data_IF_055209209350
#
_entry.id   IF_055209209350
#
_cell.length_a   1.000
_cell.length_b   1.000
_cell.length_c   1.000
_cell.angle_alpha   90.00
_cell.angle_beta   90.00
_cell.angle_gamma   90.00
#
_symmetry.space_group_name_H-M   'P 1'
#
loop_
_entity.id
_entity.type
_entity.pdbx_description
1 polymer ?
#
# COMPACT_ATOMS: atom_id res chain seq x y z
N UNK A 1 -14.60 -8.52 -9.07
CA UNK A 1 -12.79 -8.01 -8.99
C UNK A 1 -12.56 -8.00 -7.94
N UNK A 2 -11.60 -8.87 -7.30
CA UNK A 2 -11.18 -8.92 -6.13
C UNK A 2 -10.67 -7.21 -5.29
N UNK A 3 -11.14 -7.00 -3.97
CA UNK A 3 -11.10 -5.76 -3.51
C UNK A 3 -9.74 -5.39 -3.52
N UNK A 4 -9.38 -4.41 -3.62
CA UNK A 4 -7.80 -3.70 -3.32
C UNK A 4 -6.87 -4.37 -1.83
N UNK A 5 -7.68 -3.85 -1.08
CA UNK A 5 -7.52 -3.69 0.18
C UNK A 5 -7.68 -5.47 1.10
N UNK A 6 -8.54 -6.15 0.31
CA UNK A 6 -8.09 -7.55 0.87
C UNK A 6 -6.69 -8.03 0.10
N UNK A 7 -6.42 -7.79 -1.36
CA UNK A 7 -5.18 -8.60 -1.73
C UNK A 7 -3.44 -7.60 -1.47
N UNK A 8 -4.07 -6.21 -0.59
CA UNK A 8 -2.76 -5.95 0.31
C UNK A 8 -2.88 -6.38 0.95
N UNK A 9 -3.49 -6.40 2.20
CA UNK A 9 -3.91 -7.09 3.11
C UNK A 9 -2.66 -8.88 2.95
N UNK A 10 -3.37 -9.28 1.94
CA UNK A 10 -2.67 -10.75 1.90
C UNK A 10 -1.01 -10.62 1.59
N UNK A 11 -1.04 -9.35 0.50
CA UNK A 11 0.73 -8.95 0.16
C UNK A 11 1.50 -8.64 1.47
N UNK A 12 0.84 -8.01 2.47
CA UNK A 12 1.51 -7.11 3.40
C UNK A 12 1.42 -8.06 4.83
N UNK A 13 0.67 -9.13 4.92
CA UNK A 13 0.44 -10.04 6.04
C UNK A 13 1.47 -9.88 6.89
N UNK A 14 1.20 -9.83 8.66
CA UNK A 14 2.14 -10.11 9.09
C UNK A 14 3.05 -9.11 9.35
N UNK A 15 3.02 -7.60 8.83
CA UNK A 15 3.84 -6.12 9.10
C UNK A 15 2.52 -5.47 9.04
N UNK A 16 1.47 -5.07 7.88
CA UNK A 16 0.66 -4.23 8.02
C UNK A 16 -0.65 -4.50 7.86
N UNK A 17 -1.17 -4.02 7.90
CA UNK A 17 -2.92 -3.99 8.18
C UNK A 17 -3.60 -2.80 7.55
N UNK A 18 -4.12 -3.43 6.22
CA UNK A 18 -4.90 -2.16 5.66
C UNK A 18 -5.94 -1.93 6.31
N UNK A 19 -6.18 -0.92 6.41
CA UNK A 19 -7.58 -0.40 7.33
C UNK A 19 -8.78 0.36 6.32
N UNK A 20 -8.30 1.23 5.20
CA UNK A 20 -8.83 1.84 4.11
C UNK A 20 -8.37 2.91 3.39
N UNK A 21 -8.70 3.48 2.03
CA UNK A 21 -8.15 4.63 1.55
C UNK A 21 -8.08 5.92 2.04
N UNK A 22 -6.86 6.42 1.90
CA UNK A 22 -6.89 8.11 2.33
C UNK A 22 -7.11 8.99 1.08
N UNK A 23 -6.69 8.96 -0.05
CA UNK A 23 -6.67 9.38 -1.18
C UNK A 23 -6.09 8.39 -2.45
N UNK A 24 -6.75 9.56 -3.65
CA UNK A 24 -5.85 8.37 -4.66
C UNK A 24 -5.12 9.80 -5.78
N UNK A 25 -4.30 9.95 -6.53
CA UNK A 25 -3.75 10.91 -7.24
C UNK A 25 -2.97 9.90 -8.38
N UNK A 26 -2.43 11.19 -9.38
CA UNK A 26 -1.98 10.08 -10.37
C UNK A 26 -1.09 8.99 -10.55
N UNK A 27 -0.24 9.22 -9.54
CA UNK A 27 1.12 8.26 -9.35
C UNK A 27 0.56 7.18 -8.04
N UNK A 28 -0.22 7.21 -7.63
CA UNK A 28 -0.38 6.09 -6.24
C UNK A 28 -1.65 6.71 -5.65
N UNK A 29 -1.84 5.12 -5.10
CA UNK A 29 -3.34 5.13 -3.80
C UNK A 29 -2.63 4.99 -2.47
N UNK A 30 -2.82 6.46 -1.35
CA UNK A 30 -2.46 6.33 -0.52
C UNK A 30 -3.47 5.54 0.95
N UNK A 31 -3.02 4.77 1.61
CA UNK A 31 -3.65 3.53 2.33
C UNK A 31 -3.58 4.47 3.75
N UNK A 32 -4.69 4.04 4.71
CA UNK A 32 -4.16 4.30 6.10
C UNK A 32 -3.78 2.41 6.31
N UNK A 33 -3.02 2.30 7.41
CA UNK A 33 -2.82 0.48 7.77
C UNK A 33 -2.20 0.97 9.33
N UNK A 34 -2.45 -0.22 10.15
CA UNK A 34 -1.63 0.23 11.08
C UNK A 34 -0.47 -0.98 11.19
N UNK A 35 1.45 -0.30 11.44
CA UNK A 35 2.11 -1.25 11.74
C UNK A 35 2.06 -2.06 13.02
N UNK A 36 1.68 -3.75 12.62
CA UNK A 36 1.69 -3.91 13.49
C UNK A 36 2.97 -4.56 14.41
N UNK A 37 4.22 -4.15 14.05
CA UNK A 37 5.38 -3.92 14.81
C UNK A 37 5.02 -3.22 15.66
N UNK A 38 4.81 -2.05 15.08
CA UNK A 38 5.42 -0.78 16.60
C UNK A 38 3.63 -0.37 16.58
N UNK A 39 2.82 -1.07 16.49
CA UNK A 39 1.45 -0.95 17.54
C UNK A 39 0.99 0.63 16.60
N UNK A 40 1.43 1.26 15.38
CA UNK A 40 0.99 2.75 14.81
C UNK A 40 0.32 2.59 13.72
N UNK A 41 -0.52 3.63 13.25
CA UNK A 41 -0.43 4.20 11.95
C UNK A 41 -0.27 4.77 11.29
N UNK A 42 0.44 4.28 10.28
CA UNK A 42 0.96 4.58 9.15
C UNK A 42 0.00 4.79 7.90
N UNK A 43 0.77 6.10 7.12
CA UNK A 43 0.14 5.87 5.59
C UNK A 43 1.19 5.20 4.43
N UNK A 44 0.46 4.21 3.91
CA UNK A 44 1.34 3.29 3.04
C UNK A 44 0.74 4.20 1.55
N UNK A 45 2.20 4.40 0.73
CA UNK A 45 1.88 5.10 -0.86
C UNK A 45 1.98 3.93 -1.41
N UNK A 46 0.97 3.39 -2.11
CA UNK A 46 1.07 2.21 -3.26
C UNK A 46 1.16 2.85 -4.96
N UNK A 47 2.10 2.65 -5.13
CA UNK A 47 2.36 2.95 -6.67
C UNK A 47 1.08 2.35 -7.67
N UNK A 48 0.83 3.17 -8.62
CA UNK A 48 0.18 2.31 -9.88
C UNK A 48 0.76 1.52 -10.42
N UNK A 49 0.47 0.65 -11.10
CA UNK A 49 1.60 -0.56 -11.51
C UNK A 49 2.09 0.03 -12.86
N UNK A 50 1.29 1.20 -13.28
CA UNK A 50 1.51 1.74 -14.81
C UNK A 50 3.08 2.62 -14.68
N UNK A 51 3.46 3.42 -13.51
CA UNK A 51 4.25 4.01 -13.17
C UNK A 51 5.40 3.41 -11.94
N UNK A 52 5.32 2.00 -11.38
CA UNK A 52 5.85 1.32 -11.15
C UNK A 52 6.99 0.72 -12.07
N UNK A 53 6.55 0.54 -13.17
CA UNK A 53 7.47 -0.27 -14.18
C UNK A 53 8.46 1.35 -14.93
N UNK A 54 7.72 2.60 -14.82
CA UNK A 54 8.71 4.07 -15.22
C UNK A 54 9.65 4.20 -13.92
N UNK A 55 9.70 4.05 -13.02
CA UNK A 55 10.56 4.58 -11.55
C UNK A 55 11.56 3.42 -10.79
N UNK A 56 11.18 1.92 -11.51
CA UNK A 56 12.11 1.19 -11.43
C UNK A 56 11.94 0.44 -10.31
N UNK A 57 11.34 -0.72 -9.84
CA UNK A 57 10.84 -1.85 -8.63
C UNK A 57 12.05 -1.53 -7.87
N UNK A 58 12.89 -1.55 -8.16
CA UNK A 58 14.19 -1.89 -7.57
C UNK A 58 14.89 -0.50 -6.76
N UNK A 59 14.13 0.67 -6.66
CA UNK A 59 14.21 1.72 -5.63
C UNK A 59 13.39 1.81 -4.63
N UNK A 60 12.56 1.09 -4.38
CA UNK A 60 11.72 0.85 -3.38
C UNK A 60 11.66 -0.69 -2.94
N UNK A 61 12.61 -1.88 -2.90
CA UNK A 61 12.81 -2.75 -2.15
C UNK A 61 13.61 -2.85 -1.02
#
# INVERSE_FOLDING_TARGET
MSDPITRLNAALSGRYRIERQLGEGGMATVYLADDLKHERKVALKVLKPELAAAVGAERFL
#
